data_IF_662466101718
#
_entry.id   IF_662466101718
#
_cell.length_a   1.000
_cell.length_b   1.000
_cell.length_c   1.000
_cell.angle_alpha   90.00
_cell.angle_beta   90.00
_cell.angle_gamma   90.00
#
_symmetry.space_group_name_H-M   'P 1'
#
loop_
_entity.id
_entity.type
_entity.pdbx_description
1 polymer ?
#
# COMPACT_ATOMS: atom_id res chain seq x y z
N UNK A 1 5.47 27.36 11.55
CA UNK A 1 6.61 27.57 10.73
C UNK A 1 7.94 26.51 11.34
N UNK A 2 8.96 25.64 10.33
CA UNK A 2 9.55 24.82 10.45
C UNK A 2 9.13 23.45 11.26
N UNK A 3 9.02 22.04 10.77
CA UNK A 3 10.16 21.09 11.05
C UNK A 3 9.35 19.87 9.85
N UNK A 4 9.80 20.86 8.57
CA UNK A 4 9.52 19.87 6.86
C UNK A 4 11.30 19.70 7.43
N UNK A 5 11.56 18.60 7.47
CA UNK A 5 13.19 18.05 7.43
C UNK A 5 13.96 17.01 7.65
N UNK A 6 12.86 15.25 8.00
CA UNK A 6 13.21 14.21 7.67
C UNK A 6 13.17 13.98 6.19
N UNK A 7 14.18 13.86 5.31
CA UNK A 7 14.47 13.56 4.14
C UNK A 7 14.11 12.02 4.22
N UNK A 8 12.70 11.32 3.48
CA UNK A 8 11.89 10.20 3.67
C UNK A 8 12.54 9.88 2.04
N UNK A 9 13.84 9.19 2.42
CA UNK A 9 14.65 8.63 1.27
C UNK A 9 13.71 7.31 0.76
N UNK A 10 12.75 6.85 -0.13
CA UNK A 10 12.09 6.44 -0.55
C UNK A 10 12.93 5.38 -1.63
N UNK A 11 13.94 6.06 -2.43
CA UNK A 11 14.81 5.42 -3.08
C UNK A 11 16.19 5.40 -2.83
N UNK A 12 17.47 4.47 -3.23
CA UNK A 12 18.69 4.26 -2.57
C UNK A 12 19.26 5.33 -3.74
N UNK A 13 20.72 5.43 -3.23
CA UNK A 13 21.35 5.57 -4.22
C UNK A 13 21.40 4.50 -5.35
N UNK A 14 21.04 3.41 -5.84
CA UNK A 14 21.57 2.12 -6.04
C UNK A 14 19.93 2.36 -7.22
N UNK A 15 19.05 2.46 -6.44
CA UNK A 15 17.76 3.14 -6.98
C UNK A 15 17.85 3.81 -8.12
N UNK A 16 18.37 5.09 -7.80
CA UNK A 16 18.34 6.41 -8.69
C UNK A 16 19.23 6.07 -9.56
N UNK A 17 20.49 5.23 -9.78
CA UNK A 17 21.68 4.66 -10.95
C UNK A 17 20.96 4.04 -11.80
N UNK A 18 19.84 3.23 -11.16
CA UNK A 18 18.97 1.88 -12.07
C UNK A 18 17.85 2.64 -12.95
N UNK A 19 17.25 4.13 -12.50
CA UNK A 19 15.91 4.90 -12.64
C UNK A 19 15.30 4.09 -11.96
N UNK A 20 14.99 3.42 -11.12
CA UNK A 20 13.48 3.27 -10.42
C UNK A 20 12.72 4.16 -10.03
N UNK A 21 13.33 5.20 -9.55
CA UNK A 21 12.10 6.29 -9.20
C UNK A 21 11.77 7.07 -10.25
N UNK A 22 12.72 6.87 -11.59
CA UNK A 22 11.76 7.40 -12.75
C UNK A 22 10.43 6.58 -13.19
N UNK A 23 10.95 5.04 -13.23
CA UNK A 23 9.78 3.91 -13.35
C UNK A 23 8.79 4.52 -12.45
N UNK A 24 8.90 4.48 -11.19
CA UNK A 24 7.83 4.70 -10.17
C UNK A 24 6.89 5.94 -10.52
N UNK A 25 7.88 6.94 -10.87
CA UNK A 25 7.36 8.39 -10.99
C UNK A 25 6.17 8.03 -12.14
N UNK A 26 6.97 7.08 -13.37
CA UNK A 26 6.36 6.80 -14.54
C UNK A 26 4.70 5.85 -14.22
N UNK A 27 4.73 5.05 -13.65
CA UNK A 27 3.82 4.53 -13.32
C UNK A 27 2.90 5.33 -12.37
N UNK A 28 3.05 5.82 -11.83
CA UNK A 28 2.37 6.85 -10.95
C UNK A 28 1.42 7.81 -12.38
N UNK A 29 1.70 8.58 -13.22
CA UNK A 29 1.23 9.19 -14.28
C UNK A 29 0.53 8.05 -15.09
N UNK A 30 0.85 7.14 -15.43
CA UNK A 30 0.01 6.22 -15.89
C UNK A 30 -1.36 5.65 -14.74
N UNK A 31 -1.52 5.42 -13.25
CA UNK A 31 -1.57 5.14 -12.83
C UNK A 31 -3.15 6.28 -12.14
N UNK A 32 -2.84 7.15 -12.19
CA UNK A 32 -3.23 8.68 -12.68
C UNK A 32 -4.70 8.56 -13.80
N UNK A 33 -3.59 8.30 -14.94
CA UNK A 33 -4.45 8.23 -16.62
C UNK A 33 -4.96 7.62 -16.69
N UNK A 34 -4.70 6.00 -16.44
CA UNK A 34 -5.10 5.24 -16.68
C UNK A 34 -6.05 4.12 -15.76
N UNK A 35 -6.01 4.63 -14.44
CA UNK A 35 -6.06 3.64 -13.20
C UNK A 35 -5.25 2.20 -13.31
N UNK A 36 -5.69 1.28 -12.42
CA UNK A 36 -5.07 0.10 -12.54
C UNK A 36 -4.90 -0.49 -13.42
N UNK A 37 -3.65 -0.69 -13.87
CA UNK A 37 -3.34 -1.25 -15.13
C UNK A 37 -2.32 -2.39 -15.18
N UNK A 38 -1.92 -3.48 -15.56
CA UNK A 38 -0.76 -4.94 -16.24
C UNK A 38 0.08 -3.90 -16.49
N UNK A 39 1.46 -4.51 -15.07
CA UNK A 39 2.38 -3.88 -15.67
C UNK A 39 3.82 -4.73 -15.43
N UNK A 40 2.99 -6.23 -15.66
CA UNK A 40 4.06 -7.12 -15.83
C UNK A 40 5.46 -7.02 -16.45
N UNK A 41 5.78 -6.62 -17.43
CA UNK A 41 6.15 -5.85 -18.67
C UNK A 41 6.44 -4.75 -18.42
N UNK A 42 7.30 -3.91 -19.65
CA UNK A 42 8.01 -2.89 -20.07
C UNK A 42 6.40 -2.18 -20.72
N UNK A 43 5.45 -3.16 -21.58
CA UNK A 43 4.78 -2.23 -22.57
C UNK A 43 4.27 -1.61 -22.54
N UNK A 44 3.24 -1.25 -21.62
CA UNK A 44 2.35 0.45 -21.01
C UNK A 44 3.54 1.22 -20.79
N UNK A 45 4.83 1.06 -20.05
CA UNK A 45 5.59 2.28 -19.96
C UNK A 45 6.01 2.56 -21.54
N UNK A 46 6.34 1.67 -22.03
CA UNK A 46 7.56 1.74 -23.30
C UNK A 46 6.16 2.69 -24.45
N UNK A 47 4.45 2.00 -24.48
CA UNK A 47 4.03 3.13 -25.22
C UNK A 47 3.74 4.20 -24.75
N UNK A 48 3.35 4.90 -23.00
CA UNK A 48 3.19 5.40 -22.48
C UNK A 48 4.41 6.45 -22.93
N UNK A 49 5.33 6.34 -22.75
CA UNK A 49 7.22 6.70 -23.39
C UNK A 49 6.85 7.51 -25.20
N UNK A 50 6.36 6.15 -26.21
CA UNK A 50 5.76 6.82 -27.26
C UNK A 50 4.79 8.18 -27.36
N UNK A 51 3.66 7.55 -26.44
CA UNK A 51 2.80 8.78 -26.60
C UNK A 51 3.10 10.27 -26.45
N UNK A 52 3.76 10.26 -25.36
CA UNK A 52 4.37 11.20 -24.73
C UNK A 52 5.19 12.13 -25.39
N UNK A 53 6.36 11.47 -26.40
CA UNK A 53 7.53 12.04 -27.22
C UNK A 53 6.59 12.88 -28.26
N UNK A 54 5.32 12.75 -28.52
CA UNK A 54 5.18 13.64 -29.44
C UNK A 54 4.61 15.33 -28.73
N UNK A 55 4.41 15.29 -27.89
CA UNK A 55 4.24 16.47 -26.79
C UNK A 55 3.77 16.01 -25.51
N UNK A 56 3.60 15.97 -24.30
CA UNK A 56 3.13 16.31 -23.22
C UNK A 56 2.16 17.04 -22.95
N UNK A 57 1.10 17.18 -23.63
CA UNK A 57 0.23 18.33 -23.52
C UNK A 57 -0.78 18.61 -22.35
N UNK A 58 -0.67 17.58 -21.24
CA UNK A 58 -1.28 17.81 -19.74
C UNK A 58 -0.55 17.65 -18.61
N UNK A 59 0.69 18.04 -19.30
CA UNK A 59 2.08 17.99 -18.63
C UNK A 59 1.38 18.40 -16.73
N UNK A 60 1.21 19.78 -17.08
CA UNK A 60 0.68 20.40 -15.44
C UNK A 60 -0.49 19.90 -15.04
N UNK A 61 -1.20 20.08 -15.35
CA UNK A 61 -2.44 19.08 -14.97
C UNK A 61 -2.15 18.14 -14.25
N UNK A 62 -1.22 16.58 -14.82
CA UNK A 62 -1.00 15.46 -14.10
C UNK A 62 -0.15 15.59 -12.85
N UNK A 63 1.10 16.77 -12.92
CA UNK A 63 1.90 17.38 -12.38
C UNK A 63 1.05 17.89 -10.81
N UNK A 64 0.03 18.32 -11.05
CA UNK A 64 -0.42 19.08 -10.50
C UNK A 64 -1.01 17.76 -9.64
N UNK A 65 -1.65 16.79 -9.99
CA UNK A 65 -2.70 16.19 -9.46
C UNK A 65 -1.97 15.29 -8.89
N UNK A 66 -0.61 14.79 -9.33
CA UNK A 66 0.28 14.03 -8.32
C UNK A 66 0.85 14.32 -7.00
N UNK A 67 1.17 15.97 -6.74
CA UNK A 67 1.34 16.79 -6.14
C UNK A 67 0.64 17.12 -4.91
N UNK A 68 -0.49 17.25 -5.42
CA UNK A 68 -2.05 17.00 -4.26
C UNK A 68 -2.05 15.66 -3.82
N UNK A 69 -1.83 14.36 -4.53
CA UNK A 69 -1.70 13.60 -3.94
C UNK A 69 -0.48 13.20 -2.94
N UNK A 70 0.57 13.19 -2.80
CA UNK A 70 1.62 13.61 -2.31
C UNK A 70 1.26 14.23 -0.99
N UNK A 71 0.76 15.50 -1.09
CA UNK A 71 0.59 16.11 -0.06
C UNK A 71 -0.54 15.36 0.70
N UNK A 72 -1.45 15.13 0.43
CA UNK A 72 -2.72 13.66 0.98
C UNK A 72 -1.68 12.92 1.24
N UNK A 73 -1.17 11.80 1.02
CA UNK A 73 -0.22 10.72 1.18
C UNK A 73 0.51 11.16 2.83
N UNK A 74 1.19 12.19 2.77
CA UNK A 74 1.87 12.85 3.50
C UNK A 74 1.21 12.72 4.84
N UNK A 75 -0.05 12.96 4.89
CA UNK A 75 -0.69 12.92 6.06
C UNK A 75 -0.76 11.07 6.67
N UNK A 76 -0.85 10.52 5.87
CA UNK A 76 -1.12 9.06 6.49
C UNK A 76 0.48 8.24 7.11
N UNK A 77 1.44 9.17 7.33
CA UNK A 77 2.83 8.77 7.74
C UNK A 77 2.51 8.88 9.13
N UNK A 78 1.61 8.54 10.17
CA UNK A 78 1.08 9.16 11.46
C UNK A 78 1.90 8.09 12.29
N UNK A 79 3.20 7.11 12.08
CA UNK A 79 3.91 6.45 12.87
C UNK A 79 4.86 5.50 12.36
N UNK A 80 5.95 5.53 12.66
CA UNK A 80 7.16 4.71 12.36
C UNK A 80 7.01 3.31 11.55
N UNK A 81 5.82 2.94 12.12
CA UNK A 81 5.54 1.38 11.66
C UNK A 81 5.06 1.48 10.61
N UNK A 82 4.01 2.49 10.00
CA UNK A 82 3.24 2.94 9.10
C UNK A 82 4.27 3.78 8.29
N UNK A 83 5.57 4.50 8.08
CA UNK A 83 6.39 4.97 7.72
C UNK A 83 7.33 3.48 7.19
N UNK A 84 7.70 2.81 7.93
CA UNK A 84 8.08 1.42 7.39
C UNK A 84 7.15 0.62 6.33
N UNK A 85 6.37 0.58 6.82
CA UNK A 85 5.16 -0.10 5.59
C UNK A 85 5.30 0.03 4.52
N UNK A 86 4.95 1.97 4.39
CA UNK A 86 5.00 2.59 3.38
C UNK A 86 6.09 2.52 2.25
N UNK A 87 7.25 2.56 2.92
CA UNK A 87 8.52 2.83 1.79
C UNK A 87 8.50 1.76 1.13
N UNK A 88 7.76 0.83 1.40
CA UNK A 88 8.00 -0.59 0.43
C UNK A 88 7.41 0.17 -0.89
N UNK A 89 7.72 0.53 -1.99
CA UNK A 89 7.26 0.87 -3.70
C UNK A 89 5.70 0.22 -3.59
N UNK A 90 5.60 -1.09 -3.60
CA UNK A 90 4.27 -1.92 -3.69
C UNK A 90 3.48 -1.42 -2.34
N UNK A 91 3.73 -0.96 -1.35
CA UNK A 91 2.82 -0.58 -0.69
C UNK A 91 2.22 1.19 -0.93
N UNK A 92 3.26 1.57 -0.95
CA UNK A 92 3.21 3.22 -1.45
C UNK A 92 2.53 3.29 -2.81
N UNK A 93 2.73 2.70 -3.64
CA UNK A 93 1.59 2.45 -5.22
C UNK A 93 0.25 2.09 -5.05
N UNK A 94 0.18 1.19 -3.71
CA UNK A 94 -1.07 0.49 -3.28
C UNK A 94 -2.24 2.39 -2.85
N UNK A 95 -1.19 2.81 -1.93
CA UNK A 95 -1.61 3.87 -1.12
C UNK A 95 -1.96 4.96 -2.04
N UNK A 96 -1.45 5.35 -3.10
CA UNK A 96 -1.42 6.47 -4.42
C UNK A 96 -2.85 5.68 -5.50
N UNK A 97 -3.27 4.40 -5.21
CA UNK A 97 -4.32 4.01 -5.94
C UNK A 97 -5.46 4.41 -5.48
N UNK A 98 -5.39 4.26 -4.25
CA UNK A 98 -6.56 4.57 -3.02
C UNK A 98 -6.50 6.35 -2.87
N UNK A 99 -5.65 7.01 -2.88
CA UNK A 99 -5.61 8.38 -2.72
C UNK A 99 -6.01 8.82 -4.49
N UNK A 100 -5.64 8.68 -5.44
CA UNK A 100 -6.72 8.66 -6.55
C UNK A 100 -7.85 8.68 -6.79
N UNK A 101 -8.70 7.27 -6.01
CA UNK A 101 -9.76 6.98 -6.18
C UNK A 101 -10.32 8.14 -5.28
N UNK A 102 -9.81 8.65 -3.96
CA UNK A 102 -10.36 9.80 -2.78
C UNK A 102 -10.80 11.09 -3.90
N UNK A 103 -9.82 11.41 -4.22
CA UNK A 103 -9.31 12.61 -5.19
C UNK A 103 -10.74 12.94 -6.46
N UNK A 104 -10.88 11.48 -6.97
CA UNK A 104 -11.87 11.43 -7.88
C UNK A 104 -13.47 11.41 -7.76
N UNK A 105 -13.62 11.08 -6.17
CA UNK A 105 -15.12 10.45 -5.94
C UNK A 105 -14.98 12.16 -4.91
N UNK A 106 -13.95 12.84 -4.22
CA UNK A 106 -14.46 13.81 -3.67
C UNK A 106 -14.54 13.42 -2.14
N UNK A 107 -13.68 12.02 -1.92
CA UNK A 107 -13.54 11.88 -0.22
C UNK A 107 -12.79 12.44 0.20
N UNK A 108 -12.55 13.14 1.66
CA UNK A 108 -11.61 14.05 2.25
C UNK A 108 -10.63 12.52 3.29
N UNK A 109 -9.50 12.56 3.46
CA UNK A 109 -8.78 12.50 4.96
C UNK A 109 -9.15 12.76 5.56
N UNK A 110 -9.45 11.66 6.57
CA UNK A 110 -10.11 11.77 8.18
C UNK A 110 -9.21 11.16 8.88
N UNK A 111 -9.26 11.27 10.39
CA UNK A 111 -8.21 10.75 11.63
C UNK A 111 -9.16 9.72 11.88
N UNK A 112 -10.05 9.12 10.89
CA UNK A 112 -10.31 8.13 11.27
C UNK A 112 -9.59 7.10 10.44
N UNK A 113 -9.76 7.99 9.25
CA UNK A 113 -8.92 6.71 7.87
C UNK A 113 -6.97 6.46 8.09
N UNK A 114 -6.92 7.46 9.08
CA UNK A 114 -5.65 7.71 9.65
C UNK A 114 -5.21 6.60 10.75
N UNK A 115 -6.40 6.27 11.50
CA UNK A 115 -6.20 5.33 12.76
C UNK A 115 -6.86 3.68 11.81
N UNK A 116 -7.60 3.64 10.95
CA UNK A 116 -7.59 2.58 10.02
C UNK A 116 -6.29 2.29 9.29
N UNK A 117 -5.57 3.04 8.65
CA UNK A 117 -4.46 2.66 8.52
C UNK A 117 -3.63 2.19 9.58
N UNK A 118 -3.23 2.77 10.41
CA UNK A 118 -2.46 2.69 11.43
C UNK A 118 -2.94 0.85 12.28
N UNK A 119 -3.93 0.35 12.09
CA UNK A 119 -4.90 -0.73 12.74
C UNK A 119 -4.48 -1.56 11.30
N UNK A 120 -4.47 -1.07 10.24
CA UNK A 120 -4.03 -2.30 8.98
C UNK A 120 -2.83 -2.64 9.14
N UNK A 121 -1.86 -1.51 9.51
CA UNK A 121 -0.16 -2.15 9.34
C UNK A 121 -0.04 -2.60 10.73
N UNK A 122 -0.43 -2.63 11.68
CA UNK A 122 -0.27 -3.12 12.93
C UNK A 122 -0.94 -5.00 12.82
N UNK A 123 -1.60 -5.42 12.28
CA UNK A 123 -2.23 -6.71 12.06
C UNK A 123 -1.21 -7.04 10.53
N UNK A 124 -0.96 -6.23 9.52
CA UNK A 124 -0.01 -6.39 8.69
C UNK A 124 1.26 -7.00 9.14
N UNK A 125 1.63 -6.97 10.18
CA UNK A 125 3.13 -6.98 10.58
C UNK A 125 3.16 -7.65 11.98
N UNK A 126 1.92 -8.09 12.31
CA UNK A 126 1.77 -9.56 12.61
C UNK A 126 1.79 -10.77 12.00
N UNK A 127 0.71 -10.51 11.26
CA UNK A 127 0.24 -11.87 9.75
C UNK A 127 1.68 -12.67 9.18
N UNK A 128 0.96 -14.03 9.34
CA UNK A 128 1.78 -14.61 8.85
C UNK A 128 0.80 -15.95 7.97
N UNK A 129 1.02 -16.09 7.11
CA UNK A 129 0.27 -17.35 6.13
C UNK A 129 0.03 -18.37 6.75
N UNK A 130 1.38 -19.56 7.87
CA UNK A 130 1.19 -20.49 8.12
C UNK A 130 0.08 -20.02 9.71
N UNK A 131 -0.45 -19.05 10.13
CA UNK A 131 -1.16 -18.99 11.23
C UNK A 131 -2.56 -20.11 11.09
N UNK A 132 -2.68 -20.66 12.05
CA UNK A 132 -4.50 -21.10 12.29
C UNK A 132 -5.07 -20.56 13.22
N UNK A 133 -5.98 -19.75 12.79
CA UNK A 133 -7.00 -19.39 13.60
C UNK A 133 -8.49 -19.70 13.84
N UNK A 134 -8.42 -21.08 13.21
CA UNK A 134 -9.90 -21.89 13.07
C UNK A 134 -10.09 -22.14 14.31
N UNK A 135 -11.72 -21.88 14.55
CA UNK A 135 -12.36 -22.35 15.18
C UNK A 135 -11.91 -21.01 17.08
N UNK A 136 -11.00 -20.34 16.49
CA UNK A 136 -10.65 -19.13 17.96
C UNK A 136 -10.96 -18.16 17.10
N UNK A 137 -11.32 -17.65 15.94
CA UNK A 137 -12.17 -15.89 15.54
C UNK A 137 -13.94 -16.03 15.20
N UNK A 138 -14.55 -15.04 15.56
CA UNK A 138 -15.82 -15.02 15.38
C UNK A 138 -15.48 -14.89 13.64
N UNK A 139 -17.20 -14.72 13.15
CA UNK A 139 -17.05 -14.72 11.59
C UNK A 139 -16.31 -12.72 11.22
N UNK A 140 -16.69 -12.13 11.79
CA UNK A 140 -16.16 -10.35 11.55
C UNK A 140 -14.22 -10.73 11.95
N UNK A 141 -13.58 -11.23 13.03
CA UNK A 141 -13.03 -10.91 12.62
C UNK A 141 -11.96 -12.40 11.41
N UNK A 142 -12.42 -13.26 11.25
CA UNK A 142 -12.31 -13.94 10.10
C UNK A 142 -12.38 -13.05 8.61
N UNK A 143 -13.43 -11.93 8.62
CA UNK A 143 -13.38 -11.32 7.06
C UNK A 143 -12.19 -10.63 7.17
N UNK A 144 -11.59 -10.15 8.42
CA UNK A 144 -10.61 -9.21 8.29
C UNK A 144 -9.53 -10.03 8.40
N UNK A 145 -9.19 -11.02 8.70
CA UNK A 145 -8.39 -11.87 8.75
C UNK A 145 -7.93 -12.95 6.85
N UNK A 146 -9.11 -12.73 6.55
CA UNK A 146 -9.11 -13.00 5.30
C UNK A 146 -8.52 -11.96 4.10
N UNK A 147 -9.36 -10.94 4.17
CA UNK A 147 -8.32 -9.55 3.77
C UNK A 147 -7.04 -9.37 4.35
N UNK A 148 -6.65 -9.12 5.27
CA UNK A 148 -5.32 -9.72 5.42
C UNK A 148 -4.51 -10.45 4.64
N UNK A 149 -4.77 -11.97 4.72
CA UNK A 149 -4.35 -12.96 3.62
C UNK A 149 -4.28 -12.94 2.31
N UNK A 150 -5.23 -12.02 1.92
CA UNK A 150 -5.55 -11.72 0.11
C UNK A 150 -4.53 -10.79 -0.11
N UNK A 151 -4.76 -9.88 0.61
CA UNK A 151 -3.46 -8.42 0.78
C UNK A 151 -2.14 -9.32 0.92
N UNK A 152 -1.71 -10.04 1.96
CA UNK A 152 -0.01 -10.54 2.03
C UNK A 152 0.35 -11.12 0.65
N UNK A 153 -1.01 -12.27 0.40
CA UNK A 153 -0.34 -13.15 -0.40
C UNK A 153 -0.03 -11.79 -2.31
N UNK A 154 -1.31 -11.27 -2.27
CA UNK A 154 -0.86 -10.67 -3.35
C UNK A 154 0.32 -9.19 -3.10
N UNK A 155 0.77 -9.13 -2.10
CA UNK A 155 2.28 -8.44 -1.98
C UNK A 155 3.19 -9.19 -1.96
N UNK A 156 3.21 -10.57 -2.34
CA UNK A 156 4.57 -11.35 -2.06
C UNK A 156 5.06 -11.91 -4.00
N UNK A 157 4.08 -12.24 -4.37
CA UNK A 157 4.19 -12.46 -5.61
C UNK A 157 3.21 -11.76 -6.93
N UNK A 158 3.87 -11.69 -8.40
CA UNK A 158 3.26 -10.73 -9.24
C UNK A 158 2.82 -9.42 -8.89
N UNK A 159 3.51 -8.75 -8.39
CA UNK A 159 3.53 -7.43 -7.74
C UNK A 159 3.00 -6.91 -8.50
N UNK A 160 3.02 -6.57 -9.89
CA UNK A 160 2.33 -5.95 -11.00
C UNK A 160 1.07 -6.61 -11.68
N UNK A 161 0.89 -7.80 -11.46
CA UNK A 161 -0.43 -8.03 -12.35
C UNK A 161 -1.38 -7.40 -11.97
N UNK A 162 -2.25 -7.15 -12.68
CA UNK A 162 -3.63 -6.38 -12.86
C UNK A 162 -4.20 -6.48 -11.63
N UNK A 163 -5.06 -7.93 -11.68
CA UNK A 163 -5.15 -8.69 -10.62
C UNK A 163 -5.17 -8.26 -8.99
N UNK A 164 -3.17 -8.55 -8.57
CA UNK A 164 -2.84 -8.28 -7.27
C UNK A 164 -2.95 -6.37 -7.13
N UNK A 165 -2.96 -6.07 -7.72
CA UNK A 165 -3.08 -4.76 -7.32
C UNK A 165 -4.58 -4.29 -7.36
N UNK A 166 -5.13 -4.65 -7.82
CA UNK A 166 -6.51 -4.79 -7.83
C UNK A 166 -6.72 -5.24 -6.25
N UNK A 167 -6.49 -6.47 -6.26
CA UNK A 167 -7.11 -7.16 -4.47
C UNK A 167 -6.05 -5.86 -3.24
N UNK A 168 -4.48 -5.58 -3.73
CA UNK A 168 -4.63 -4.67 -2.78
C UNK A 168 -5.21 -3.05 -2.43
N UNK A 169 -5.92 -3.15 -3.98
CA UNK A 169 -6.28 -1.51 -3.82
C UNK A 169 -7.57 -1.61 -2.95
N UNK A 170 -8.51 -2.41 -3.36
CA UNK A 170 -9.78 -3.42 -2.28
C UNK A 170 -9.88 -3.23 -1.57
N UNK A 171 -8.40 -4.24 -0.91
CA UNK A 171 -8.28 -4.26 0.61
C UNK A 171 -8.03 -2.71 1.28
N UNK A 172 -7.41 -2.60 0.42
CA UNK A 172 -6.48 -1.27 1.32
C UNK A 172 -7.45 0.26 1.73
N UNK A 173 -8.59 0.03 0.17
CA UNK A 173 -9.61 0.72 0.35
C UNK A 173 -10.79 0.62 1.29
N UNK A 174 -11.45 -0.55 1.34
CA UNK A 174 -12.34 -0.89 1.82
C UNK A 174 -11.99 -1.01 3.20
N UNK A 175 -10.32 -1.48 3.83
CA UNK A 175 -9.92 -0.95 5.34
C UNK A 175 -9.90 0.16 5.40
N UNK A 176 -9.91 1.23 4.54
CA UNK A 176 -9.48 2.42 5.09
C UNK A 176 -10.93 3.43 4.84
N UNK A 177 -11.96 2.85 4.34
CA UNK A 177 -13.54 3.39 4.43
C UNK A 177 -14.95 2.25 4.63
N UNK A 178 -14.51 1.48 4.84
CA UNK A 178 -15.43 0.25 4.32
C UNK A 178 -15.61 -0.70 5.89
N UNK A 179 -14.98 0.38 6.92
CA UNK A 179 -15.23 -0.29 8.45
C UNK A 179 -16.41 0.23 8.74
N UNK A 180 -17.53 -0.51 9.41
CA UNK A 180 -18.17 -0.63 9.86
C UNK A 180 -17.99 -0.96 11.49
N UNK A 181 -19.05 -0.36 12.82
CA UNK A 181 -18.51 -0.75 13.97
C UNK A 181 -17.79 -1.57 14.74
N UNK A 182 -18.50 -2.80 13.23
CA UNK A 182 -18.51 -4.15 14.50
C UNK A 182 -16.99 -4.49 14.12
N UNK A 183 -16.84 -4.19 12.58
CA UNK A 183 -15.66 -4.85 12.12
C UNK A 183 -14.30 -3.88 13.01
N UNK A 184 -14.48 -2.63 13.11
CA UNK A 184 -13.15 -1.66 13.92
C UNK A 184 -13.42 -2.01 15.48
N UNK A 185 -14.46 -2.63 16.00
CA UNK A 185 -14.54 -3.44 17.15
C UNK A 185 -13.56 -4.74 17.01
N UNK A 186 -13.48 -5.51 16.14
CA UNK A 186 -13.21 -6.84 16.12
C UNK A 186 -11.48 -6.82 16.02
N UNK A 187 -11.07 -5.69 15.37
CA UNK A 187 -9.51 -5.18 15.21
C UNK A 187 -8.45 -5.73 16.51
N UNK A 188 -9.14 -5.11 17.48
CA UNK A 188 -7.98 -5.45 18.88
C UNK A 188 -8.03 -6.98 19.30
N UNK A 189 -9.59 -7.45 19.02
CA UNK A 189 -9.33 -8.44 19.71
C UNK A 189 -8.56 -10.04 18.15
N UNK A 190 -9.11 -9.51 17.43
CA UNK A 190 -8.08 -10.25 16.35
C UNK A 190 -6.67 -9.91 16.07
N UNK A 191 -6.12 -8.73 16.71
CA UNK A 191 -4.55 -8.95 17.04
C UNK A 191 -4.23 -9.26 17.78
N UNK A 192 -4.98 -9.18 19.05
CA UNK A 192 -4.43 -10.24 20.07
C UNK A 192 -4.33 -11.63 20.20
N UNK A 193 -5.15 -11.48 19.08
CA UNK A 193 -5.39 -13.72 18.98
C UNK A 193 -4.14 -14.28 18.05
N UNK A 194 -3.95 -13.45 16.74
CA UNK A 194 -2.45 -13.39 16.41
C UNK A 194 -1.21 -13.28 16.96
N UNK A 195 -1.15 -12.17 17.65
CA UNK A 195 -0.30 -12.17 18.72
C UNK A 195 0.30 -13.64 19.29
N UNK A 196 -0.54 -13.84 19.84
CA UNK A 196 -0.74 -15.19 20.71
C UNK A 196 -0.61 -16.15 20.07
N UNK A 197 -1.19 -16.55 18.74
CA UNK A 197 -0.57 -17.32 18.01
C UNK A 197 0.98 -17.39 17.14
N UNK A 198 1.11 -16.31 16.78
CA UNK A 198 2.54 -16.24 16.57
C UNK A 198 3.82 -16.27 17.21
N UNK A 199 3.33 -16.27 18.90
CA UNK A 199 4.14 -16.46 19.66
C UNK A 199 4.70 -18.09 19.88
N UNK A 200 4.02 -19.00 19.19
CA UNK A 200 3.04 -20.33 19.36
C UNK A 200 4.32 -20.99 18.14
N UNK A 201 4.63 -19.92 17.25
CA UNK A 201 5.35 -20.50 15.82
C UNK A 201 6.55 -20.20 16.20
N UNK A 202 7.25 -21.34 15.66
CA UNK A 202 8.33 -21.61 15.31
C UNK A 202 9.31 -20.22 14.83
N UNK A 203 10.39 -19.77 15.64
CA UNK A 203 11.28 -18.72 15.13
C UNK A 203 12.03 -19.48 13.74
N UNK A 204 11.64 -18.71 12.59
CA UNK A 204 12.42 -18.65 11.11
C UNK A 204 13.62 -18.82 11.60
N UNK A 205 14.73 -19.78 11.20
CA UNK A 205 16.13 -19.13 11.27
C UNK A 205 16.81 -18.05 10.53
N UNK A 206 17.22 -17.30 11.29
CA UNK A 206 17.73 -16.57 10.73
C UNK A 206 18.70 -16.81 9.69
N UNK A 207 18.12 -16.89 8.28
CA UNK A 207 18.99 -17.06 7.33
C UNK A 207 20.12 -15.97 7.60
N UNK A 208 21.46 -16.19 7.74
CA UNK A 208 22.86 -15.38 7.79
C UNK A 208 22.79 -15.37 5.92
N UNK A 209 21.79 -14.25 5.76
CA UNK A 209 22.92 -13.95 4.47
C UNK A 209 23.88 -12.89 4.97
N UNK A 210 24.78 -13.93 4.90
CA UNK A 210 26.39 -13.62 4.33
C UNK A 210 26.59 -12.86 2.73
N UNK A 211 27.08 -11.84 2.76
CA UNK A 211 27.09 -10.44 1.92
C UNK A 211 27.39 -11.16 0.66
#
# INVERSE_FOLDING_TARGET
MHQYGKKRHLFTTTDIKRMKDVEFCASLILLYRNGIIDQTDQTALNQAYEELQAGYKDAETDKEAINNAIEQISQFFVSDDVTKFLKKKTQLYTLFSVVFYMQRNKIGITAENLQNLKSFVELYAVFDNDMDLTGNITDTEKKLFDWLKKYKLASSEGLNKHTNRMIRFNVMKDFLFGLDEELREAIKPLLSKMQAEREKMPLEPIENTVE
#
